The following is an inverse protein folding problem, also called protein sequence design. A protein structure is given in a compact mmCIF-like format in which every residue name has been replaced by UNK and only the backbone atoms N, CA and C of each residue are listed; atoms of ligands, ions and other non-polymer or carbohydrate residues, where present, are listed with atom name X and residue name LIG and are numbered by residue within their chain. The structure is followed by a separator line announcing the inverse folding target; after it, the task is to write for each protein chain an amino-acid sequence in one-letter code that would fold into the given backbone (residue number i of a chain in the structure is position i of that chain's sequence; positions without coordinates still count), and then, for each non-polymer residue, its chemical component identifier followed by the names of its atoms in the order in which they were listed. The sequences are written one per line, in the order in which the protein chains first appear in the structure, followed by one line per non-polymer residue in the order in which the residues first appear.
data_IF_680816821046
#
_entry.id   IF_680816821046
#
_cell.length_a   1.000
_cell.length_b   1.000
_cell.length_c   1.000
_cell.angle_alpha   90.00
_cell.angle_beta   90.00
_cell.angle_gamma   90.00
#
_symmetry.space_group_name_H-M   'P 1'
#
loop_
_entity.id
_entity.type
_entity.pdbx_description
1 polymer ?
#
# COMPACT_ATOMS: atom_id res chain seq x y z
N UNK A 1 -9.26 1.04 -16.81
CA UNK A 1 -9.26 -0.03 -17.04
C UNK A 1 -10.78 -0.37 -16.70
N UNK A 2 -11.53 -0.10 -18.21
CA UNK A 2 -13.51 -0.15 -17.75
C UNK A 2 -13.50 -1.35 -18.75
N UNK A 3 -14.53 -2.22 -17.77
CA UNK A 3 -15.18 -3.77 -18.13
C UNK A 3 -16.55 -3.13 -18.68
N UNK A 4 -16.59 -3.99 -19.55
CA UNK A 4 -18.46 -3.49 -20.16
C UNK A 4 -19.27 -4.79 -19.30
N UNK A 5 -20.01 -3.75 -18.99
CA UNK A 5 -21.35 -4.59 -18.67
C UNK A 5 -21.77 -5.26 -19.06
N UNK A 6 -22.40 -6.57 -19.07
CA UNK A 6 -23.07 -7.78 -19.52
C UNK A 6 -24.71 -7.41 -19.89
N UNK A 7 -24.98 -6.63 -19.11
CA UNK A 7 -26.36 -6.37 -18.99
C UNK A 7 -26.93 -5.17 -19.36
N UNK A 8 -26.28 -4.35 -19.45
CA UNK A 8 -26.33 -3.15 -20.00
C UNK A 8 -25.17 -2.06 -20.75
N UNK A 9 -24.25 -3.03 -21.45
CA UNK A 9 -23.22 -2.42 -22.15
C UNK A 9 -22.33 -1.19 -21.75
N UNK A 10 -22.83 -1.14 -20.65
CA UNK A 10 -21.93 0.44 -20.03
C UNK A 10 -20.59 -0.12 -19.41
N UNK A 11 -19.74 1.12 -19.65
CA UNK A 11 -18.40 1.01 -19.73
C UNK A 11 -18.17 1.24 -17.98
N UNK A 12 -19.18 1.63 -17.62
CA UNK A 12 -19.03 2.09 -16.12
C UNK A 12 -18.98 0.93 -14.92
N UNK A 13 -18.02 0.02 -14.62
CA UNK A 13 -17.57 -1.14 -13.79
C UNK A 13 -16.66 -0.87 -13.20
N UNK A 14 -17.11 -0.92 -11.82
CA UNK A 14 -16.04 -0.90 -10.74
C UNK A 14 -15.76 -2.14 -10.08
N UNK A 15 -14.52 -2.78 -9.57
CA UNK A 15 -14.23 -4.02 -8.88
C UNK A 15 -15.54 -3.34 -7.42
N UNK A 16 -15.60 -4.16 -6.87
CA UNK A 16 -16.82 -4.83 -5.71
C UNK A 16 -16.09 -4.48 -4.64
N UNK A 17 -14.70 -4.36 -4.11
CA UNK A 17 -13.75 -3.36 -3.22
C UNK A 17 -13.51 -2.07 -3.29
N UNK A 18 -13.08 -1.20 -4.52
CA UNK A 18 -13.45 -0.06 -4.88
C UNK A 18 -14.74 0.55 -4.35
N UNK A 19 -15.64 -0.44 -4.80
CA UNK A 19 -17.52 0.42 -4.67
C UNK A 19 -17.41 0.72 -2.96
N UNK A 20 -17.31 -1.94 -2.33
CA UNK A 20 -17.10 -1.08 -0.99
C UNK A 20 -16.38 0.03 -0.27
N UNK A 21 -14.97 0.29 -0.47
CA UNK A 21 -14.80 1.27 0.15
C UNK A 21 -14.96 3.04 -0.07
N UNK A 22 -15.27 2.77 -1.51
CA UNK A 22 -16.17 4.48 -1.76
C UNK A 22 -17.35 4.56 -0.85
N UNK A 23 -17.72 3.41 -0.25
CA UNK A 23 -19.53 3.94 0.03
C UNK A 23 -19.20 3.99 1.67
N UNK A 24 -17.89 3.89 2.10
CA UNK A 24 -17.42 3.85 3.81
C UNK A 24 -17.33 5.20 4.52
N UNK A 25 -17.63 6.17 4.73
CA UNK A 25 -17.49 7.67 5.41
C UNK A 25 -17.24 7.28 6.64
N UNK A 26 -16.14 7.58 7.29
CA UNK A 26 -15.73 7.77 9.12
C UNK A 26 -16.67 9.31 9.27
N UNK A 27 -17.61 9.04 10.25
CA UNK A 27 -18.28 10.10 10.94
C UNK A 27 -17.78 10.12 12.05
N UNK A 28 -16.89 11.43 12.47
CA UNK A 28 -16.77 11.90 13.79
C UNK A 28 -17.30 13.00 14.16
N UNK A 29 -18.47 13.01 15.11
CA UNK A 29 -18.67 14.36 15.24
C UNK A 29 -19.32 14.82 16.56
N UNK A 30 -18.27 15.79 17.18
CA UNK A 30 -18.08 16.76 18.37
C UNK A 30 -19.77 17.78 18.59
N UNK A 31 -20.73 16.76 19.58
CA UNK A 31 -21.54 17.39 19.90
C UNK A 31 -21.45 18.04 21.20
N UNK A 32 -21.33 20.01 21.12
CA UNK A 32 -21.69 20.77 21.98
C UNK A 32 -23.06 21.13 22.43
N UNK A 33 -23.26 20.57 23.48
CA UNK A 33 -24.44 20.54 24.33
C UNK A 33 -24.36 21.45 25.39
N UNK A 34 -25.22 22.59 26.02
CA UNK A 34 -25.67 22.91 26.84
C UNK A 34 -26.36 21.75 27.64
N UNK A 35 -26.53 21.22 28.50
CA UNK A 35 -26.86 19.43 28.97
C UNK A 35 -27.43 20.21 30.32
N UNK A 36 -28.86 20.75 30.44
CA UNK A 36 -29.36 20.94 31.73
C UNK A 36 -29.69 19.57 32.25
N UNK A 37 -28.72 19.47 33.85
CA UNK A 37 -28.63 18.27 34.44
C UNK A 37 -30.28 18.08 35.05
N UNK A 38 -30.77 17.03 34.92
CA UNK A 38 -32.41 16.34 34.76
C UNK A 38 -32.27 16.63 36.54
N UNK A 39 -31.12 15.98 37.79
CA UNK A 39 -31.10 16.92 38.50
C UNK A 39 -31.27 17.84 39.25
N UNK A 40 -30.43 18.70 38.69
CA UNK A 40 -30.69 20.33 39.35
C UNK A 40 -32.12 20.76 39.13
N UNK A 41 -32.97 20.31 38.05
CA UNK A 41 -34.21 20.91 37.62
C UNK A 41 -34.98 20.02 38.96
N UNK A 42 -34.93 19.16 39.53
CA UNK A 42 -35.66 18.29 40.25
C UNK A 42 -35.44 18.52 42.01
N UNK A 43 -34.09 19.07 41.97
CA UNK A 43 -33.82 19.42 43.41
C UNK A 43 -33.64 20.78 43.88
N UNK A 44 -33.98 22.09 42.70
CA UNK A 44 -34.19 23.01 43.01
C UNK A 44 -35.08 24.13 42.05
N UNK A 45 -36.51 23.74 42.27
CA UNK A 45 -37.41 24.34 41.06
C UNK A 45 -37.87 26.10 41.06
N UNK A 46 -37.07 26.79 42.06
CA UNK A 46 -37.26 27.96 42.30
C UNK A 46 -35.65 29.07 41.74
N UNK A 47 -34.78 27.92 41.40
CA UNK A 47 -33.67 29.01 41.12
C UNK A 47 -33.79 28.96 39.41
N UNK A 48 -34.88 29.41 38.69
CA UNK A 48 -34.49 29.28 37.37
C UNK A 48 -34.13 30.21 36.13
N UNK A 49 -33.43 31.08 37.08
CA UNK A 49 -32.20 32.13 36.68
C UNK A 49 -31.21 32.16 36.64
N UNK A 50 -30.87 30.93 37.69
CA UNK A 50 -29.40 30.96 38.26
C UNK A 50 -29.17 29.83 37.34
N UNK A 51 -29.91 28.87 37.23
CA UNK A 51 -29.17 27.32 36.18
C UNK A 51 -28.49 28.18 34.63
N UNK A 52 -29.17 29.16 34.24
CA UNK A 52 -28.29 29.49 33.14
C UNK A 52 -26.90 29.95 33.20
N UNK A 53 -26.55 30.59 34.44
CA UNK A 53 -24.89 30.88 34.89
C UNK A 53 -24.66 29.50 34.70
N UNK A 54 -25.13 27.91 35.28
CA UNK A 54 -24.17 26.83 35.93
C UNK A 54 -24.38 25.88 34.63
N UNK A 55 -25.05 26.23 33.40
CA UNK A 55 -25.02 25.69 32.26
C UNK A 55 -23.63 24.72 31.97
N UNK A 56 -23.72 23.24 32.57
CA UNK A 56 -22.47 22.29 31.98
C UNK A 56 -22.47 22.14 30.57
N UNK A 57 -21.43 22.95 29.99
CA UNK A 57 -21.26 22.67 28.55
C UNK A 57 -20.17 20.99 28.32
N UNK A 58 -21.18 20.30 28.41
CA UNK A 58 -20.91 18.81 27.97
C UNK A 58 -20.30 18.35 26.28
N UNK A 59 -19.51 17.88 26.62
CA UNK A 59 -18.55 17.57 25.17
C UNK A 59 -19.21 15.83 24.46
N UNK A 60 -19.87 15.48 23.55
CA UNK A 60 -20.28 14.10 23.51
C UNK A 60 -19.65 13.97 22.16
N UNK A 61 -18.75 12.83 21.95
CA UNK A 61 -17.88 12.64 20.68
C UNK A 61 -18.45 11.58 20.35
N UNK A 62 -19.43 11.58 18.91
CA UNK A 62 -20.18 10.07 18.76
C UNK A 62 -18.67 9.52 17.05
N UNK A 63 -18.27 8.54 17.40
CA UNK A 63 -17.77 7.56 16.29
C UNK A 63 -18.50 7.09 15.56
N UNK A 64 -18.81 6.87 14.16
CA UNK A 64 -19.28 6.63 13.93
C UNK A 64 -19.32 5.66 12.22
N UNK A 65 -19.79 4.79 11.36
CA UNK A 65 -19.04 4.53 10.14
C UNK A 65 -20.83 4.70 9.14
N UNK A 66 -20.99 5.39 8.46
CA UNK A 66 -21.99 5.65 7.59
C UNK A 66 -21.38 4.99 5.93
N UNK A 67 -22.79 3.78 6.38
CA UNK A 67 -22.53 2.83 4.76
C UNK A 67 -23.43 3.11 3.80
N UNK A 68 -22.95 3.72 2.57
CA UNK A 68 -23.81 3.36 1.60
C UNK A 68 -25.09 2.45 1.14
N UNK A 69 -25.92 2.05 0.80
CA UNK A 69 -26.63 1.11 0.15
C UNK A 69 -25.84 0.10 -0.66
N UNK A 70 -25.16 1.14 -1.89
CA UNK A 70 -24.06 0.23 -3.09
C UNK A 70 -23.05 -0.28 -2.09
N UNK A 71 -22.06 -0.04 -1.16
CA UNK A 71 -21.76 -0.53 -0.33
C UNK A 71 -21.88 -1.60 0.50
N UNK A 72 -22.83 -1.72 1.19
CA UNK A 72 -23.22 -2.46 1.61
C UNK A 72 -23.38 -3.81 1.11
N UNK A 73 -24.10 -3.65 -0.14
CA UNK A 73 -24.53 -4.80 -1.17
C UNK A 73 -23.15 -4.66 -1.64
N UNK A 74 -22.10 -4.60 -2.15
CA UNK A 74 -20.52 -4.69 -2.72
C UNK A 74 -19.90 -5.55 -1.26
N UNK A 75 -20.17 -5.19 -0.17
CA UNK A 75 -19.75 -5.81 1.53
C UNK A 75 -18.58 -7.48 0.85
N UNK A 76 -17.79 -7.50 1.35
CA UNK A 76 -16.90 -8.80 1.28
C UNK A 76 -17.90 -10.07 2.21
N UNK A 77 -17.67 -11.16 2.06
CA UNK A 77 -18.19 -12.24 2.72
C UNK A 77 -17.52 -12.38 4.25
N UNK A 78 -18.29 -12.21 4.95
CA UNK A 78 -18.10 -12.34 6.26
C UNK A 78 -17.41 -13.47 7.27
N UNK A 79 -16.49 -13.24 7.96
CA UNK A 79 -15.61 -14.57 8.40
C UNK A 79 -17.17 -15.40 9.52
N UNK A 80 -16.78 -16.30 10.09
CA UNK A 80 -17.94 -16.81 11.11
C UNK A 80 -17.05 -16.77 12.23
N UNK A 81 -17.72 -15.76 13.23
CA UNK A 81 -16.90 -15.18 14.45
C UNK A 81 -16.46 -17.02 15.59
N UNK A 82 -15.08 -16.99 15.24
CA UNK A 82 -14.86 -18.44 16.88
C UNK A 82 -15.17 -17.72 17.93
N UNK A 83 -15.64 -16.49 18.55
CA UNK A 83 -15.56 -15.82 19.87
C UNK A 83 -16.68 -16.92 20.20
N UNK A 84 -17.87 -17.02 19.98
CA UNK A 84 -19.15 -17.06 20.22
C UNK A 84 -19.20 -18.59 20.80
N UNK A 85 -18.21 -19.35 19.80
CA UNK A 85 -18.32 -20.64 19.90
C UNK A 85 -16.98 -21.39 20.78
N UNK A 86 -16.01 -20.26 21.29
CA UNK A 86 -15.37 -20.35 22.42
C UNK A 86 -15.75 -20.24 23.72
N UNK A 87 -17.03 -19.10 23.54
CA UNK A 87 -17.24 -18.44 25.13
C UNK A 87 -17.91 -19.98 25.58
N UNK A 88 -19.16 -20.27 24.43
CA UNK A 88 -20.03 -21.43 24.52
C UNK A 88 -19.38 -22.34 25.19
N UNK A 89 -18.05 -22.92 25.08
CA UNK A 89 -17.35 -24.50 24.93
C UNK A 89 -16.82 -23.88 26.51
N UNK A 90 -16.21 -23.02 26.62
CA UNK A 90 -15.99 -22.20 27.93
C UNK A 90 -16.85 -22.21 29.41
N UNK A 91 -18.06 -21.82 28.95
CA UNK A 91 -18.62 -21.77 29.87
C UNK A 91 -19.66 -23.03 30.02
N UNK A 92 -19.36 -24.10 29.58
CA UNK A 92 -19.59 -25.54 29.10
C UNK A 92 -18.56 -26.10 30.68
N UNK A 93 -17.74 -25.89 29.83
CA UNK A 93 -16.34 -26.02 30.43
C UNK A 93 -16.58 -26.08 32.67
N UNK A 94 -16.71 -24.85 32.59
CA UNK A 94 -16.84 -24.35 33.79
C UNK A 94 -18.54 -24.88 34.47
N UNK A 95 -19.62 -25.35 34.02
CA UNK A 95 -20.35 -25.49 34.41
C UNK A 95 -20.27 -27.54 34.97
N UNK A 96 -19.35 -27.79 34.35
CA UNK A 96 -19.02 -29.40 34.79
C UNK A 96 -19.14 -30.04 36.06
N UNK A 97 -18.44 -29.30 37.49
CA UNK A 97 -18.63 -30.10 38.53
C UNK A 97 -19.99 -29.78 39.48
N UNK A 98 -21.33 -28.63 38.61
CA UNK A 98 -22.45 -28.74 39.61
C UNK A 98 -23.49 -28.87 38.31
N UNK A 99 -23.23 -29.27 37.15
CA UNK A 99 -24.42 -29.58 36.40
C UNK A 99 -23.60 -30.18 34.96
N UNK A 100 -23.73 -31.74 35.48
CA UNK A 100 -22.65 -32.10 34.52
C UNK A 100 -23.71 -32.32 32.69
N UNK A 101 -24.50 -33.08 33.02
CA UNK A 101 -25.81 -32.80 31.84
C UNK A 101 -25.78 -31.35 30.86
N UNK A 102 -25.98 -30.76 31.09
CA UNK A 102 -26.21 -29.15 30.34
C UNK A 102 -24.29 -28.49 30.05
N UNK A 103 -23.66 -28.98 30.77
CA UNK A 103 -22.34 -28.62 30.86
C UNK A 103 -21.85 -29.46 29.64
N UNK A 104 -21.67 -30.63 29.52
CA UNK A 104 -21.38 -31.85 28.78
C UNK A 104 -22.02 -30.92 27.31
N UNK A 105 -23.20 -31.17 27.30
CA UNK A 105 -24.14 -30.65 26.02
C UNK A 105 -23.78 -29.12 25.32
N UNK A 106 -23.42 -28.22 26.33
CA UNK A 106 -22.55 -26.76 26.24
C UNK A 106 -21.11 -26.93 25.26
N UNK A 107 -20.33 -28.35 26.00
CA UNK A 107 -19.05 -28.20 25.25
C UNK A 107 -19.12 -29.22 24.09
N UNK A 108 -20.34 -29.98 23.77
CA UNK A 108 -20.40 -30.80 22.46
C UNK A 108 -21.46 -29.69 21.47
N UNK A 109 -22.22 -28.44 22.17
CA UNK A 109 -22.44 -27.82 20.82
C UNK A 109 -21.33 -26.54 20.59
N UNK A 110 -20.46 -26.18 21.72
CA UNK A 110 -19.59 -25.65 21.44
C UNK A 110 -18.61 -25.53 20.54
N UNK A 111 -17.86 -26.74 20.68
CA UNK A 111 -17.10 -27.87 20.41
C UNK A 111 -17.40 -27.79 18.69
N UNK A 112 -18.58 -28.37 18.29
CA UNK A 112 -19.61 -28.63 17.14
C UNK A 112 -19.52 -27.28 16.24
N UNK A 113 -19.60 -26.35 17.11
CA UNK A 113 -20.25 -25.17 16.37
C UNK A 113 -18.03 -24.13 15.86
N UNK A 114 -17.84 -24.15 17.06
CA UNK A 114 -16.21 -24.12 17.00
C UNK A 114 -15.83 -24.32 15.35
N UNK A 115 -15.59 -25.99 15.62
CA UNK A 115 -15.14 -26.67 13.64
C UNK A 115 -15.69 -26.81 13.05
N UNK A 116 -17.17 -26.23 12.71
CA UNK A 116 -17.91 -25.74 11.83
C UNK A 116 -17.43 -24.32 11.51
N UNK A 117 -17.20 -23.31 12.44
CA UNK A 117 -16.51 -21.93 11.82
C UNK A 117 -15.35 -22.17 11.55
N UNK A 118 -14.38 -22.73 11.97
CA UNK A 118 -13.05 -22.91 11.33
C UNK A 118 -12.98 -23.76 10.38
N UNK A 119 -13.87 -24.85 9.74
CA UNK A 119 -13.47 -25.29 9.04
C UNK A 119 -14.06 -24.81 7.54
N UNK A 120 -15.37 -24.03 7.80
CA UNK A 120 -15.71 -22.81 7.09
C UNK A 120 -14.98 -21.59 6.63
N UNK A 121 -13.93 -21.10 7.76
CA UNK A 121 -12.78 -20.39 7.85
C UNK A 121 -11.87 -20.59 6.74
N UNK A 122 -11.40 -21.82 6.93
CA UNK A 122 -10.50 -22.23 6.07
C UNK A 122 -10.63 -22.75 4.80
N UNK A 123 -11.53 -23.03 4.39
CA UNK A 123 -11.96 -24.02 2.95
C UNK A 123 -12.68 -23.12 2.70
N UNK A 124 -13.67 -22.55 2.89
CA UNK A 124 -15.51 -21.98 2.01
C UNK A 124 -14.57 -20.18 1.83
N UNK A 125 -14.14 -19.62 2.91
CA UNK A 125 -14.09 -18.51 2.79
C UNK A 125 -12.92 -17.95 2.23
N UNK A 126 -11.54 -18.26 2.06
CA UNK A 126 -10.64 -17.70 0.97
C UNK A 126 -11.31 -17.88 -0.33
N UNK A 127 -12.05 -18.89 -0.63
CA UNK A 127 -11.95 -19.08 -2.08
C UNK A 127 -13.18 -17.63 -2.10
N UNK A 128 -14.50 -17.52 -1.51
CA UNK A 128 -15.41 -16.42 -1.84
C UNK A 128 -14.84 -15.18 -1.76
N UNK A 129 -13.58 -15.47 -0.58
CA UNK A 129 -13.16 -13.99 -0.93
C UNK A 129 -12.20 -13.48 -2.23
N UNK A 130 -11.75 -14.59 -2.60
CA UNK A 130 -11.00 -14.08 -4.25
C UNK A 130 -12.31 -13.91 -5.10
N UNK A 131 -13.13 -14.48 -5.39
CA UNK A 131 -14.09 -14.59 -6.15
C UNK A 131 -15.02 -13.54 -5.77
N UNK A 132 -15.26 -12.75 -4.78
CA UNK A 132 -15.06 -11.44 -4.10
C UNK A 132 -14.39 -10.31 -5.23
N UNK A 133 -13.27 -10.53 -4.65
CA UNK A 133 -12.08 -9.83 -5.37
C UNK A 133 -11.85 -9.77 -6.63
N UNK A 134 -12.27 -10.47 -7.40
CA UNK A 134 -12.15 -10.93 -9.06
C UNK A 134 -13.33 -9.88 -9.96
N UNK A 135 -14.23 -9.62 -8.36
CA UNK A 135 -15.74 -9.40 -8.87
C UNK A 135 -15.93 -7.84 -9.26
N UNK A 136 -16.71 -7.05 -10.35
CA UNK A 136 -17.09 -6.02 -10.58
C UNK A 136 -18.44 -5.74 -10.46
N UNK A 137 -18.88 -5.14 -10.11
CA UNK A 137 -20.20 -4.08 -9.93
C UNK A 137 -19.95 -3.13 -10.99
N UNK A 138 -21.67 -2.82 -12.08
CA UNK A 138 -21.73 -2.05 -12.70
C UNK A 138 -22.28 -0.68 -11.70
N UNK A 139 -22.21 0.46 -12.09
CA UNK A 139 -22.25 1.37 -11.20
C UNK A 139 -23.91 2.26 -11.80
N UNK A 140 -24.06 1.94 -13.40
CA UNK A 140 -25.34 2.11 -13.96
C UNK A 140 -26.69 1.21 -13.73
N UNK A 141 -26.33 -0.61 -13.76
CA UNK A 141 -27.26 -1.02 -13.70
C UNK A 141 -27.50 -2.06 -12.13
N UNK A 142 -25.96 -1.98 -11.27
CA UNK A 142 -25.94 -2.65 -10.24
C UNK A 142 -25.80 -4.02 -10.04
N UNK A 143 -25.18 -4.76 -11.21
CA UNK A 143 -25.30 -6.28 -11.80
C UNK A 143 -24.26 -6.36 -11.07
N UNK A 144 -23.14 -7.53 -10.38
CA UNK A 144 -22.14 -7.74 -10.18
C UNK A 144 -21.53 -9.17 -10.91
N UNK A 145 -20.68 -9.08 -11.63
CA UNK A 145 -20.44 -10.11 -12.67
C UNK A 145 -18.66 -10.18 -12.57
N UNK A 146 -17.82 -11.45 -13.19
CA UNK A 146 -16.46 -11.65 -12.90
C UNK A 146 -16.20 -10.89 -14.38
N UNK A 147 -15.24 -10.21 -14.68
CA UNK A 147 -14.75 -9.55 -15.48
C UNK A 147 -14.00 -10.78 -16.02
N UNK A 148 -14.04 -10.89 -17.36
CA UNK A 148 -13.04 -12.72 -17.82
C UNK A 148 -11.71 -11.78 -17.87
N UNK A 149 -11.03 -12.07 -16.46
CA UNK A 149 -9.46 -12.27 -16.20
C UNK A 149 -8.36 -12.51 -17.64
N UNK A 150 -8.74 -13.13 -18.61
CA UNK A 150 -7.89 -13.36 -19.88
C UNK A 150 -8.61 -11.78 -20.89
N UNK A 151 -9.10 -11.38 -20.45
CA UNK A 151 -9.34 -9.61 -21.06
C UNK A 151 -8.00 -8.92 -20.32
N UNK A 152 -8.59 -9.24 -19.39
CA UNK A 152 -7.42 -8.12 -18.17
C UNK A 152 -6.16 -8.59 -18.50
N UNK A 153 -5.80 -9.94 -18.35
CA UNK A 153 -4.37 -10.47 -18.90
C UNK A 153 -3.85 -9.75 -20.25
N UNK A 154 -4.83 -9.96 -21.21
CA UNK A 154 -4.67 -9.33 -23.11
C UNK A 154 -4.03 -8.17 -23.43
N UNK A 155 -4.96 -7.23 -22.32
CA UNK A 155 -4.47 -5.66 -21.65
C UNK A 155 -3.59 -5.28 -21.64
N UNK A 156 -3.13 -6.02 -20.19
CA UNK A 156 -1.68 -5.57 -19.32
C UNK A 156 -0.50 -6.07 -19.97
N UNK A 157 -0.92 -7.25 -20.75
CA UNK A 157 0.37 -7.91 -21.52
C UNK A 157 0.70 -6.52 -22.68
N UNK A 158 -0.58 -6.41 -23.33
CA UNK A 158 -0.41 -5.35 -24.50
C UNK A 158 0.39 -3.78 -24.29
N UNK A 159 -0.14 -4.07 -23.31
CA UNK A 159 0.24 -2.75 -22.37
C UNK A 159 2.09 -2.30 -22.08
N UNK A 160 2.23 -3.59 -21.34
CA UNK A 160 3.74 -4.41 -21.40
C UNK A 160 4.62 -4.69 -23.04
N UNK A 161 3.99 -4.84 -23.79
CA UNK A 161 4.48 -5.29 -24.88
C UNK A 161 4.92 -3.71 -25.68
N UNK A 162 3.59 -2.68 -25.69
CA UNK A 162 3.65 -1.15 -26.27
C UNK A 162 5.23 -0.50 -25.08
N UNK A 163 5.02 -0.70 -23.93
CA UNK A 163 6.11 0.02 -23.23
C UNK A 163 7.44 -0.28 -23.80
N UNK A 164 7.50 -1.57 -23.67
CA UNK A 164 8.53 -2.79 -24.13
C UNK A 164 9.36 -2.02 -25.19
N UNK A 165 7.86 -2.06 -26.47
CA UNK A 165 8.52 -1.17 -28.02
C UNK A 165 9.37 0.53 -27.88
N UNK A 166 8.26 0.67 -27.40
CA UNK A 166 8.65 2.04 -27.02
C UNK A 166 9.62 2.22 -26.55
N UNK A 167 10.04 1.36 -25.80
CA UNK A 167 11.95 1.93 -24.48
C UNK A 167 13.03 1.28 -25.98
N UNK A 168 12.62 0.21 -26.73
CA UNK A 168 13.18 -0.60 -27.52
C UNK A 168 13.64 0.49 -28.43
N UNK A 169 12.84 1.30 -29.37
CA UNK A 169 12.57 2.34 -29.98
C UNK A 169 13.53 3.98 -29.76
N UNK A 170 13.34 4.24 -28.36
CA UNK A 170 14.12 5.54 -27.74
C UNK A 170 15.49 4.59 -27.63
N UNK A 171 15.99 3.15 -27.46
CA UNK A 171 17.71 2.79 -27.10
C UNK A 171 17.88 2.91 -28.66
N UNK A 172 16.86 1.78 -29.79
CA UNK A 172 17.68 2.40 -31.24
C UNK A 172 18.14 3.64 -31.55
N UNK A 173 16.85 4.38 -31.22
CA UNK A 173 17.07 5.56 -31.74
C UNK A 173 18.39 6.55 -31.05
N UNK A 174 18.77 6.33 -29.91
CA UNK A 174 19.76 7.05 -28.71
C UNK A 174 21.22 6.44 -29.69
N UNK A 175 21.43 4.98 -29.94
CA UNK A 175 22.07 4.65 -30.42
C UNK A 175 23.43 5.20 -31.36
N UNK A 176 23.01 5.85 -32.26
CA UNK A 176 23.94 6.45 -33.22
C UNK A 176 24.76 8.18 -32.95
N UNK A 177 23.84 8.38 -31.63
CA UNK A 177 24.28 9.88 -31.11
C UNK A 177 24.87 9.33 -29.78
N UNK A 178 25.51 8.07 -29.18
CA UNK A 178 25.73 7.18 -28.42
C UNK A 178 27.66 6.83 -29.28
N UNK A 179 27.41 6.35 -30.41
CA UNK A 179 28.50 6.23 -30.82
C UNK A 179 29.10 6.90 -31.78
N UNK A 180 28.50 8.26 -32.31
CA UNK A 180 29.07 9.04 -32.46
C UNK A 180 29.76 10.40 -31.16
N UNK A 181 29.19 10.08 -30.47
CA UNK A 181 29.78 10.78 -29.37
C UNK A 181 31.27 9.77 -28.74
N UNK A 182 31.38 8.29 -28.51
CA UNK A 182 32.66 7.70 -28.15
C UNK A 182 33.34 7.51 -29.44
N UNK A 183 32.95 7.93 -30.64
CA UNK A 183 34.30 8.62 -31.57
C UNK A 183 35.19 9.38 -31.96
N UNK A 184 34.02 10.74 -31.19
CA UNK A 184 34.53 11.79 -31.14
C UNK A 184 35.82 11.60 -29.67
N UNK A 185 35.02 11.26 -28.43
CA UNK A 185 36.18 10.65 -27.46
C UNK A 185 37.29 10.07 -28.14
N UNK A 186 37.13 9.25 -28.78
CA UNK A 186 38.48 8.48 -29.29
C UNK A 186 39.05 9.37 -29.79
N UNK A 187 38.81 10.24 -30.40
CA UNK A 187 39.58 11.01 -32.04
C UNK A 187 40.00 12.17 -30.95
N UNK A 188 39.83 12.81 -29.83
CA UNK A 188 40.15 13.79 -29.14
C UNK A 188 41.75 12.85 -27.96
N UNK A 189 41.26 11.96 -27.65
CA UNK A 189 42.27 11.09 -27.08
C UNK A 189 43.44 10.77 -27.35
N UNK A 190 43.06 10.45 -28.98
CA UNK A 190 44.31 10.19 -29.82
C UNK A 190 45.05 11.29 -30.47
N UNK A 191 44.09 12.66 -30.40
CA UNK A 191 45.50 14.03 -30.53
C UNK A 191 46.12 13.97 -29.02
N UNK A 192 45.66 13.96 -28.21
CA UNK A 192 45.96 14.27 -27.21
C UNK A 192 47.42 13.61 -26.68
N UNK A 193 47.23 12.35 -27.04
CA UNK A 193 48.52 11.06 -27.16
C UNK A 193 49.63 11.52 -28.31
N UNK A 194 49.31 12.17 -29.16
CA UNK A 194 49.99 12.28 -30.07
C UNK A 194 50.77 13.19 -29.86
N UNK A 195 50.23 14.44 -29.10
CA UNK A 195 50.80 15.92 -28.86
C UNK A 195 51.87 15.28 -27.38
N UNK A 196 51.38 14.63 -26.61
CA UNK A 196 52.25 14.43 -25.85
C UNK A 196 53.71 13.40 -26.17
N UNK A 197 53.69 12.75 -26.92
CA UNK A 197 54.49 11.76 -27.61
C UNK A 197 55.60 12.96 -28.61
N UNK A 198 55.08 13.99 -29.05
CA UNK A 198 55.84 15.02 -30.04
C UNK A 198 56.37 16.23 -29.16
N UNK A 199 55.95 16.52 -27.75
CA UNK A 199 56.56 17.28 -26.87
C UNK A 199 57.87 16.48 -26.20
N UNK A 200 57.48 15.15 -25.66
CA UNK A 200 58.55 14.36 -24.94
C UNK A 200 59.95 14.29 -25.62
N UNK A 201 59.24 13.51 -26.94
CA UNK A 201 60.43 13.56 -28.21
C UNK A 201 61.21 14.82 -28.47
N UNK A 202 60.84 15.96 -28.12
CA UNK A 202 61.42 17.86 -28.28
C UNK A 202 62.40 17.93 -27.01
N UNK A 203 61.59 17.46 -26.01
CA UNK A 203 62.18 17.75 -24.50
C UNK A 203 63.66 16.60 -24.64
N UNK A 204 63.58 15.58 -24.97
CA UNK A 204 64.72 14.36 -24.91
C UNK A 204 65.61 15.00 -26.01
N UNK A 205 65.32 16.05 -27.20
CA UNK A 205 66.65 16.22 -27.67
C UNK A 205 67.33 17.14 -27.12
N UNK A 206 66.96 17.83 -26.17
CA UNK A 206 67.54 19.24 -25.60
C UNK A 206 68.37 18.43 -24.63
N UNK A 207 68.40 17.40 -23.85
CA UNK A 207 68.64 16.64 -22.57
C UNK A 207 70.30 16.61 -23.33
N UNK A 208 70.02 16.13 -24.35
CA UNK A 208 71.12 15.24 -25.07
C UNK A 208 72.21 16.19 -26.26
N UNK A 209 71.55 17.89 -26.16
CA UNK A 209 72.75 18.29 -26.67
C UNK A 209 73.44 19.14 -25.47
N UNK A 210 73.29 19.19 -24.60
CA UNK A 210 74.45 20.00 -23.66
C UNK A 210 75.81 19.34 -23.71
N UNK A 211 76.68 20.41 -23.14
CA UNK A 211 78.22 19.97 -23.04
C UNK A 211 78.52 19.48 -21.88
N UNK A 212 78.72 18.29 -21.30
CA UNK A 212 79.10 18.42 -19.77
C UNK A 212 79.80 19.21 -19.25
N UNK A 213 79.31 19.72 -18.36
CA UNK A 213 80.43 20.57 -17.15
C UNK A 213 80.93 19.95 -16.22
N UNK A 214 81.92 19.69 -16.07
CA UNK A 214 82.34 18.96 -15.09
C UNK A 214 82.21 19.22 -13.36
N UNK A 215 81.37 18.31 -13.38
CA UNK A 215 81.26 18.39 -11.78
C UNK A 215 82.33 18.21 -10.26
N UNK A 216 82.83 19.62 -9.94
CA UNK A 216 83.95 19.22 -9.16
C UNK A 216 83.47 18.77 -7.29
N UNK A 217 83.77 17.69 -7.11
CA UNK A 217 83.84 16.86 -5.84
C UNK A 217 83.66 17.47 -4.76
N UNK A 218 82.40 17.50 -4.34
CA UNK A 218 82.07 17.99 -2.85
C UNK A 218 81.59 16.61 -1.67
N UNK A 219 82.12 15.50 -1.41
CA UNK A 219 81.83 14.84 -0.76
C UNK A 219 82.18 15.77 0.49
N UNK A 220 80.89 16.08 1.69
CA UNK A 220 81.59 15.53 2.64
C UNK A 220 80.61 16.10 3.48
N UNK A 221 80.32 15.15 4.96
CA UNK A 221 79.11 15.52 5.96
C UNK A 221 77.65 15.63 5.71
N UNK A 222 77.00 15.28 6.27
CA UNK A 222 76.83 14.84 7.78
C UNK A 222 75.99 13.32 8.06
N UNK A 223 76.40 12.43 8.70
CA UNK A 223 75.73 10.77 9.25
C UNK A 223 75.46 11.43 10.93
N UNK A 224 74.84 12.37 11.65
CA UNK A 224 74.08 11.80 13.03
C UNK A 224 72.82 12.93 12.57
N UNK A 225 71.61 12.50 13.07
CA UNK A 225 71.44 11.48 14.44
C UNK A 225 69.89 10.31 14.21
#
# INVERSE_FOLDING_TARGET
MTASCPKCGADDARYLSVVHESGLSAVDTRTRGAGCNPLTILLFPFIGLWSLLFSSFGNARTTGTVQSLTSAKAGPPVRKPLAFSLVLAVVGLFLLPGHTVPGVLLLLVGGLSLYAAWTYNRRVHPYQYQVWEQSAMCQRCGTIFVPDANRITLDAVTAGQLLAEQQRRLVTAAQPALDRAQHLGGQVVQKVVQKTTELRVAAQREEHGAPLEPQADRREADQEN
#
